data_IF_507901995913
#
_entry.id   IF_507901995913
#
_cell.length_a   1.000
_cell.length_b   1.000
_cell.length_c   1.000
_cell.angle_alpha   90.00
_cell.angle_beta   90.00
_cell.angle_gamma   90.00
#
_symmetry.space_group_name_H-M   'P 1'
#
loop_
_entity.id
_entity.type
_entity.pdbx_description
1 polymer ?
#
# COMPACT_ATOMS: atom_id res chain seq x y z
N UNK A 1 -0.67 21.40 4.66
CA UNK A 1 -0.22 20.04 4.54
C UNK A 1 0.49 19.57 5.36
N UNK A 2 -0.16 18.51 6.11
CA UNK A 2 0.26 17.25 7.61
C UNK A 2 1.48 16.72 6.61
N UNK A 3 2.78 17.05 7.21
CA UNK A 3 3.40 15.14 6.31
C UNK A 3 3.45 14.54 6.48
N UNK A 4 3.14 13.31 5.50
CA UNK A 4 3.10 12.12 5.43
C UNK A 4 4.37 11.44 5.11
N UNK A 5 4.25 10.22 6.09
CA UNK A 5 5.62 9.50 6.80
C UNK A 5 5.92 9.13 5.51
N UNK A 6 7.88 8.89 5.37
CA UNK A 6 8.47 7.82 4.34
C UNK A 6 8.93 6.98 5.23
N UNK A 7 8.29 6.04 4.46
CA UNK A 7 8.79 4.45 5.19
C UNK A 7 9.80 3.47 4.31
N UNK A 8 10.76 2.58 4.64
CA UNK A 8 11.13 1.09 4.00
C UNK A 8 9.91 0.74 3.50
N UNK A 9 10.22 -0.48 2.90
CA UNK A 9 9.19 -0.87 2.16
C UNK A 9 8.68 -2.12 3.57
N UNK A 10 10.15 -2.60 4.61
CA UNK A 10 10.10 -3.34 5.30
C UNK A 10 9.00 -2.81 6.62
N UNK A 11 9.39 -1.07 6.73
CA UNK A 11 8.29 -0.80 7.90
C UNK A 11 7.34 -0.98 7.97
N UNK A 12 6.77 -0.31 6.77
CA UNK A 12 5.80 -0.25 6.05
C UNK A 12 4.86 -1.62 6.11
N UNK A 13 5.20 -2.91 5.43
CA UNK A 13 4.64 -4.04 5.74
C UNK A 13 4.43 -4.54 7.61
N UNK A 14 5.77 -4.54 8.29
CA UNK A 14 5.56 -5.06 9.84
C UNK A 14 4.69 -3.76 10.32
N UNK A 15 4.83 -2.50 10.01
CA UNK A 15 3.49 -2.02 10.65
C UNK A 15 1.74 -2.40 9.98
N UNK A 16 1.39 -2.63 9.19
CA UNK A 16 0.49 -3.00 8.50
C UNK A 16 -0.23 -4.58 8.84
N UNK A 17 0.94 -5.32 9.27
CA UNK A 17 0.87 -6.55 9.86
C UNK A 17 0.14 -6.20 11.75
N UNK A 18 0.36 -5.72 12.22
CA UNK A 18 0.03 -5.51 13.69
C UNK A 18 -1.39 -4.87 13.67
N UNK A 19 -1.56 -3.54 12.47
CA UNK A 19 -2.81 -3.12 12.49
C UNK A 19 -3.66 -4.35 12.04
N UNK A 20 -3.21 -5.09 11.08
CA UNK A 20 -4.61 -6.36 10.36
C UNK A 20 -4.64 -7.16 11.86
N UNK A 21 -3.27 -7.68 12.48
CA UNK A 21 -3.77 -8.42 14.05
C UNK A 21 -4.44 -7.65 15.22
N UNK A 22 -4.75 -6.41 14.89
CA UNK A 22 -5.91 -5.60 15.57
C UNK A 22 -5.11 -4.50 16.60
N UNK A 23 -3.91 -4.17 16.52
CA UNK A 23 -3.14 -3.14 17.36
C UNK A 23 -3.60 -1.83 16.77
N UNK A 24 -4.20 -0.89 17.61
CA UNK A 24 -4.76 0.26 17.33
C UNK A 24 -3.15 0.96 17.41
N UNK A 25 -3.97 2.29 16.24
CA UNK A 25 -2.73 3.54 15.80
C UNK A 25 -2.60 4.04 17.42
N UNK A 26 -3.36 4.52 18.60
CA UNK A 26 -3.34 4.80 19.79
C UNK A 26 -1.84 3.95 20.18
N UNK A 27 -2.10 2.94 20.42
CA UNK A 27 -1.25 2.01 21.29
C UNK A 27 0.23 1.89 20.12
N UNK A 28 0.16 2.14 19.04
CA UNK A 28 1.17 2.28 17.89
C UNK A 28 1.79 3.93 18.29
N UNK A 29 1.01 4.78 18.38
CA UNK A 29 1.83 5.95 19.36
C UNK A 29 2.11 6.35 20.14
N UNK A 30 1.94 5.73 21.05
CA UNK A 30 2.20 5.01 22.58
C UNK A 30 3.58 4.81 22.22
N UNK A 31 3.80 3.28 21.92
CA UNK A 31 5.00 2.61 21.66
C UNK A 31 6.01 3.69 20.57
N UNK A 32 5.94 4.28 19.76
CA UNK A 32 6.50 5.33 19.17
C UNK A 32 6.99 6.27 19.61
N UNK A 33 6.61 6.52 20.85
CA UNK A 33 6.81 7.78 21.57
C UNK A 33 7.89 7.27 22.87
N UNK A 34 7.75 6.12 23.69
CA UNK A 34 8.32 5.29 24.79
C UNK A 34 9.53 4.60 23.93
N UNK A 35 9.28 4.28 22.61
CA UNK A 35 10.27 3.15 21.83
C UNK A 35 9.85 1.88 22.40
N UNK A 36 9.04 1.90 22.98
CA UNK A 36 8.57 0.02 23.74
C UNK A 36 7.87 -0.60 22.43
N UNK A 37 8.61 -1.80 21.93
CA UNK A 37 7.95 -2.56 20.88
C UNK A 37 6.85 -4.10 21.57
N UNK A 38 7.21 -4.08 22.75
CA UNK A 38 6.59 -5.17 23.70
C UNK A 38 4.96 -5.26 23.10
N UNK A 39 3.96 -4.04 22.66
CA UNK A 39 3.06 -4.60 21.85
C UNK A 39 2.60 -5.47 21.11
N UNK A 40 4.13 -4.59 19.92
CA UNK A 40 3.75 -5.28 18.23
C UNK A 40 4.35 -6.53 18.36
N UNK A 41 5.04 -7.31 19.36
CA UNK A 41 5.69 -8.40 19.59
C UNK A 41 4.65 -9.57 20.50
N UNK A 42 4.06 -9.02 21.34
CA UNK A 42 2.96 -9.76 21.62
C UNK A 42 1.69 -10.22 20.41
N UNK A 43 1.29 -9.20 19.83
CA UNK A 43 0.41 -9.36 18.71
C UNK A 43 0.68 -9.88 17.91
N UNK A 44 1.76 -10.28 17.48
CA UNK A 44 2.70 -10.50 16.69
C UNK A 44 3.35 -11.99 16.77
N UNK A 45 2.93 -12.66 17.80
CA UNK A 45 3.76 -13.77 18.64
C UNK A 45 4.95 -13.66 18.72
N UNK A 46 5.36 -12.51 19.36
CA UNK A 46 7.18 -12.46 19.98
C UNK A 46 7.82 -12.48 18.76
N UNK A 47 7.71 -11.96 17.38
CA UNK A 47 8.26 -11.78 16.40
C UNK A 47 9.41 -11.15 16.47
N UNK A 48 10.65 -11.56 16.12
CA UNK A 48 11.92 -10.72 16.43
C UNK A 48 12.05 -9.80 15.37
N UNK A 49 11.20 -9.68 14.40
CA UNK A 49 11.38 -8.39 12.78
C UNK A 49 10.96 -7.29 13.73
N UNK A 50 10.03 -7.23 15.03
CA UNK A 50 9.96 -6.20 15.99
C UNK A 50 11.28 -5.87 16.35
N UNK A 51 12.01 -6.06 17.19
CA UNK A 51 13.25 -6.02 17.97
C UNK A 51 13.82 -4.86 18.26
N UNK A 52 13.88 -4.20 17.06
CA UNK A 52 14.45 -2.75 16.56
C UNK A 52 13.52 -1.82 15.79
N UNK A 53 12.48 -1.84 15.59
CA UNK A 53 11.39 -1.42 15.02
C UNK A 53 11.23 0.00 14.62
N UNK A 54 11.21 0.90 15.79
CA UNK A 54 11.12 1.99 15.89
C UNK A 54 12.66 2.85 16.01
N UNK A 55 13.89 2.00 16.34
CA UNK A 55 15.38 2.27 16.11
C UNK A 55 15.53 2.09 14.88
N UNK A 56 14.97 0.79 13.88
CA UNK A 56 15.59 1.02 12.62
C UNK A 56 14.78 2.63 11.75
N UNK A 57 13.50 2.83 12.49
CA UNK A 57 12.98 4.06 11.44
C UNK A 57 13.77 4.93 12.00
N UNK A 58 14.33 5.39 13.16
CA UNK A 58 14.91 6.47 13.56
C UNK A 58 16.15 6.85 12.65
N UNK A 59 16.63 5.66 12.91
CA UNK A 59 18.03 5.39 12.38
C UNK A 59 18.18 6.15 10.96
N UNK A 60 17.11 5.21 9.80
CA UNK A 60 16.66 5.83 8.45
C UNK A 60 15.82 7.06 8.16
N UNK A 61 15.67 7.66 9.04
CA UNK A 61 15.24 8.90 8.83
C UNK A 61 13.81 8.50 8.52
N UNK A 62 12.69 7.60 9.20
CA UNK A 62 11.28 7.20 9.02
C UNK A 62 10.68 7.86 10.10
N UNK A 63 9.60 8.71 9.33
CA UNK A 63 8.68 9.82 10.70
C UNK A 63 7.47 8.43 10.89
N UNK A 64 7.56 7.21 11.77
CA UNK A 64 6.78 6.58 11.95
C UNK A 64 5.61 6.98 12.46
N UNK A 65 5.66 7.77 13.52
CA UNK A 65 4.56 8.68 14.39
C UNK A 65 3.65 9.39 13.39
N UNK A 66 4.40 10.56 11.90
CA UNK A 66 3.78 10.83 11.20
C UNK A 66 2.74 9.86 10.41
N UNK A 67 3.77 8.95 10.00
CA UNK A 67 3.13 7.79 9.03
C UNK A 67 2.11 7.19 9.78
N UNK A 68 1.75 6.74 10.53
CA UNK A 68 0.38 6.21 11.59
C UNK A 68 -0.42 7.12 11.66
N UNK A 69 -0.16 8.43 11.79
CA UNK A 69 -1.63 9.82 11.92
C UNK A 69 -1.66 10.15 10.61
N UNK A 70 -0.94 10.53 9.62
CA UNK A 70 -1.20 10.97 8.33
C UNK A 70 -1.12 9.99 7.05
N UNK A 71 -1.41 8.76 7.52
CA UNK A 71 -0.58 7.81 6.10
C UNK A 71 0.63 7.91 5.74
N UNK A 72 1.40 7.32 4.88
CA UNK A 72 2.67 7.54 4.58
C UNK A 72 3.20 6.67 3.20
N UNK A 73 4.53 7.06 1.89
CA UNK A 73 4.21 6.69 1.35
C UNK A 73 6.02 6.06 1.39
N UNK A 74 6.07 4.48 0.55
CA UNK A 74 7.01 3.97 0.18
C UNK A 74 8.32 4.69 0.01
N UNK A 75 9.75 4.32 -0.13
CA UNK A 75 10.79 4.77 -0.24
C UNK A 75 11.29 4.64 -1.61
N UNK A 76 10.81 3.08 -1.63
CA UNK A 76 10.93 1.92 -2.73
C UNK A 76 10.15 0.62 -2.41
N UNK A 77 9.73 -0.13 -3.75
CA UNK A 77 9.05 -0.95 -4.02
C UNK A 77 9.49 -2.18 -4.22
N UNK A 78 9.96 -3.56 -4.17
CA UNK A 78 9.91 -4.95 -4.87
C UNK A 78 9.07 -5.33 -5.03
N UNK A 79 8.63 -6.15 -5.93
CA UNK A 79 7.28 -6.67 -6.38
C UNK A 79 6.80 -7.93 -5.56
N UNK A 80 7.99 -8.49 -4.44
CA UNK A 80 7.48 -9.54 -3.29
C UNK A 80 6.97 -8.46 -2.31
N UNK A 81 7.81 -7.71 -1.96
CA UNK A 81 7.43 -6.82 -1.05
C UNK A 81 6.45 -6.02 -1.10
N UNK A 82 5.26 -5.76 -2.58
CA UNK A 82 4.10 -5.51 -2.39
C UNK A 82 2.76 -6.48 -2.70
N UNK A 83 3.46 -7.37 -2.91
CA UNK A 83 2.67 -8.80 -2.36
C UNK A 83 2.59 -8.77 -0.72
N UNK A 84 3.47 -8.63 -0.29
CA UNK A 84 3.45 -8.81 1.36
C UNK A 84 2.63 -7.72 1.62
N UNK A 85 2.94 -6.71 1.27
CA UNK A 85 2.05 -5.05 1.80
C UNK A 85 0.52 -5.27 1.75
N UNK A 86 0.11 -6.34 0.13
CA UNK A 86 -0.90 -6.60 -0.33
C UNK A 86 -1.81 -6.98 0.82
N UNK A 87 -1.01 -7.87 1.12
CA UNK A 87 -1.45 -9.09 2.08
C UNK A 87 -1.88 -8.63 3.37
N UNK A 88 -0.95 -8.00 4.04
CA UNK A 88 -1.15 -6.97 5.48
C UNK A 88 -1.57 -6.52 5.28
N UNK A 89 -1.70 -4.96 4.44
CA UNK A 89 -3.35 -4.02 4.35
C UNK A 89 -4.68 -4.39 4.09
N UNK A 90 -4.44 -5.37 3.07
CA UNK A 90 -5.76 -5.62 2.23
C UNK A 90 -6.47 -7.08 2.24
N UNK A 91 -5.59 -7.97 2.66
CA UNK A 91 -5.56 -9.33 2.48
C UNK A 91 -5.77 -9.32 1.67
N UNK A 92 -5.25 -9.24 0.27
CA UNK A 92 -5.10 -9.71 -0.84
C UNK A 92 -3.73 -10.80 -1.13
N UNK A 93 -3.73 -11.73 -1.36
CA UNK A 93 -2.85 -13.11 -1.92
C UNK A 93 -2.55 -13.09 -3.51
N UNK A 94 -1.23 -13.62 -3.67
CA UNK A 94 -0.73 -14.05 -5.29
C UNK A 94 -1.44 -15.70 -5.35
N UNK A 95 -2.19 -15.11 -7.01
CA UNK A 95 -2.60 -16.39 -7.24
C UNK A 95 -3.96 -16.45 -7.26
N UNK A 96 -4.82 -15.95 -6.34
CA UNK A 96 -5.71 -15.74 -5.52
C UNK A 96 -6.90 -14.60 -5.98
N UNK A 97 -5.89 -13.68 -5.70
CA UNK A 97 -6.87 -12.04 -5.73
C UNK A 97 -6.21 -11.54 -6.58
N UNK A 98 -4.68 -11.85 -7.36
CA UNK A 98 -4.26 -10.89 -8.40
C UNK A 98 -3.32 -12.23 -9.03
N UNK A 99 -2.49 -11.76 -10.39
CA UNK A 99 -1.47 -12.96 -11.05
C UNK A 99 0.08 -11.65 -10.56
N UNK A 100 1.13 -12.41 -10.56
CA UNK A 100 2.19 -11.10 -10.44
C UNK A 100 3.10 -12.40 -11.30
N UNK A 101 3.85 -11.47 -12.00
CA UNK A 101 5.17 -10.94 -12.91
C UNK A 101 6.01 -10.04 -12.89
N UNK A 102 7.16 -10.80 -13.08
CA UNK A 102 8.75 -9.31 -12.20
C UNK A 102 8.40 -8.07 -12.98
N UNK A 103 8.10 -7.52 -11.87
CA UNK A 103 7.91 -5.85 -11.99
C UNK A 103 6.50 -5.47 -12.44
N UNK A 104 5.52 -6.71 -12.18
CA UNK A 104 4.08 -6.31 -12.42
C UNK A 104 2.73 -6.96 -11.57
N UNK A 105 1.76 -6.49 -11.45
CA UNK A 105 0.74 -6.95 -10.51
C UNK A 105 -0.48 -7.03 -11.18
N UNK A 106 -0.79 -7.56 -11.52
CA UNK A 106 -2.19 -7.77 -12.59
C UNK A 106 -3.48 -8.12 -12.12
N UNK A 107 -4.40 -7.65 -12.29
CA UNK A 107 -6.07 -7.97 -12.12
C UNK A 107 -6.49 -7.80 -10.42
N UNK A 108 -6.05 -6.94 -10.13
CA UNK A 108 -6.33 -6.57 -8.47
C UNK A 108 -7.88 -5.74 -8.39
N UNK A 109 -8.34 -6.64 -8.12
CA UNK A 109 -10.03 -5.79 -7.38
C UNK A 109 -9.88 -4.88 -6.17
N UNK A 110 -9.96 -3.50 -6.51
CA UNK A 110 -9.88 -2.54 -5.64
C UNK A 110 -11.01 -1.46 -5.38
N UNK A 111 -11.50 -1.60 -3.89
CA UNK A 111 -12.89 -0.62 -3.33
C UNK A 111 -11.75 0.86 -3.77
N UNK A 112 -12.57 2.12 -3.68
CA UNK A 112 -12.17 3.02 -3.90
C UNK A 112 -11.74 3.60 -3.06
N UNK A 113 -11.91 3.74 -1.83
CA UNK A 113 -10.97 3.92 -0.81
C UNK A 113 -9.14 3.23 -0.94
N UNK A 114 -9.57 1.26 -0.74
CA UNK A 114 -8.09 0.82 -0.86
C UNK A 114 -7.29 1.42 -1.99
N UNK A 115 -7.85 2.10 -3.17
CA UNK A 115 -7.05 2.30 -4.52
C UNK A 115 -6.08 3.53 -4.02
N UNK A 116 -7.28 4.18 -3.61
CA UNK A 116 -7.00 5.64 -3.18
C UNK A 116 -5.43 5.31 -1.62
N UNK A 117 -5.36 4.52 -0.89
CA UNK A 117 -4.66 4.01 0.01
C UNK A 117 -3.49 3.25 -0.57
N UNK A 118 -3.38 2.46 -1.50
CA UNK A 118 -2.32 1.81 -2.25
C UNK A 118 -1.26 3.11 -3.18
N UNK A 119 -2.52 4.10 -3.74
CA UNK A 119 -1.75 4.99 -4.85
C UNK A 119 -0.97 5.46 -3.47
N UNK A 120 -1.45 6.24 -2.42
CA UNK A 120 -0.54 7.44 -2.09
C UNK A 120 0.45 6.30 -1.16
N UNK A 121 0.23 4.89 -0.92
CA UNK A 121 1.36 4.39 -0.19
C UNK A 121 2.59 3.91 -0.78
N UNK A 122 2.14 4.07 -2.31
CA UNK A 122 3.55 3.58 -3.42
C UNK A 122 4.13 4.27 -3.82
N UNK A 123 5.76 3.84 -3.91
CA UNK A 123 6.59 3.95 -4.38
C UNK A 123 6.77 5.13 -5.44
N UNK A 124 7.36 6.09 -5.80
CA UNK A 124 7.44 6.71 -7.16
C UNK A 124 7.65 5.75 -7.99
N UNK A 125 8.45 4.59 -8.34
CA UNK A 125 8.76 3.95 -9.35
C UNK A 125 7.98 3.14 -9.87
N UNK A 126 6.76 3.12 -9.59
CA UNK A 126 5.62 2.43 -9.64
C UNK A 126 4.39 2.58 -9.90
N UNK A 127 3.46 2.60 -11.25
CA UNK A 127 2.53 2.89 -11.83
C UNK A 127 1.25 2.08 -10.92
N UNK A 128 -0.11 2.97 -10.75
CA UNK A 128 -1.04 2.14 -10.96
C UNK A 128 -1.87 2.89 -12.21
N UNK A 129 -2.05 1.43 -12.85
CA UNK A 129 -3.16 1.61 -13.99
C UNK A 129 -4.48 1.07 -13.79
N UNK A 130 -5.76 2.02 -13.71
CA UNK A 130 -7.02 1.22 -13.90
C UNK A 130 -7.29 0.94 -15.14
N UNK A 131 -7.46 -1.09 -14.88
CA UNK A 131 -7.89 -1.87 -16.58
C UNK A 131 -9.65 -1.41 -17.11
N UNK A 132 -10.07 -0.88 -18.08
CA UNK A 132 -11.24 -0.44 -18.37
C UNK A 132 -11.62 -1.63 -18.20
N UNK A 133 -13.27 -1.90 -17.47
CA UNK A 133 -13.83 -2.96 -17.71
C UNK A 133 -14.39 -3.36 -19.33
N UNK A 134 -14.15 -4.29 -19.44
CA UNK A 134 -14.78 -5.00 -21.02
C UNK A 134 -16.13 -4.53 -20.69
N UNK A 135 -16.78 -3.39 -21.07
CA UNK A 135 -18.23 -3.20 -20.97
C UNK A 135 -18.41 -2.02 -20.96
N UNK A 136 -17.67 -0.67 -21.14
CA UNK A 136 -17.78 0.57 -21.38
C UNK A 136 -16.83 1.21 -23.12
N UNK A 137 -17.64 0.09 -23.85
CA UNK A 137 -17.05 -0.04 -25.66
C UNK A 137 -17.93 -0.62 -26.21
N UNK A 138 -19.26 -0.28 -26.37
CA UNK A 138 -20.39 -0.44 -27.25
C UNK A 138 -21.39 0.53 -26.50
N UNK A 139 -21.04 1.14 -27.97
CA UNK A 139 -22.16 2.60 -28.38
C UNK A 139 -22.61 3.76 -27.68
N UNK A 140 -21.66 4.46 -27.63
CA UNK A 140 -22.48 5.96 -27.89
C UNK A 140 -21.26 6.74 -29.16
N UNK A 141 -21.77 7.44 -29.70
CA UNK A 141 -21.06 8.27 -30.69
C UNK A 141 -20.87 9.69 -29.85
N UNK A 142 -20.01 10.45 -31.03
CA UNK A 142 -19.44 11.51 -30.00
C UNK A 142 -19.51 12.67 -29.58
N UNK A 143 -19.84 13.10 -28.21
CA UNK A 143 -19.86 14.37 -27.34
C UNK A 143 -19.29 14.74 -26.48
N UNK A 144 -18.25 15.24 -27.03
CA UNK A 144 -17.19 15.98 -25.76
C UNK A 144 -16.75 15.69 -24.52
N UNK A 145 -14.99 16.10 -24.38
CA UNK A 145 -14.69 16.99 -23.09
C UNK A 145 -14.20 15.70 -22.31
N UNK A 146 -13.09 15.88 -21.64
CA UNK A 146 -12.11 16.06 -20.63
C UNK A 146 -12.76 15.05 -19.94
N UNK A 147 -12.11 14.19 -19.27
CA UNK A 147 -11.46 13.96 -17.78
C UNK A 147 -11.34 11.95 -17.59
N UNK A 148 -10.32 11.61 -17.36
CA UNK A 148 -10.23 10.24 -16.71
C UNK A 148 -11.11 10.11 -15.49
N UNK A 149 -12.39 9.17 -15.57
CA UNK A 149 -13.75 8.93 -14.21
C UNK A 149 -12.71 8.19 -13.02
N UNK A 150 -12.73 8.62 -12.51
CA UNK A 150 -12.85 7.76 -10.84
C UNK A 150 -14.00 7.33 -10.93
N UNK A 151 -13.17 6.10 -10.55
CA UNK A 151 -14.89 4.94 -10.11
C UNK A 151 -15.57 5.39 -9.12
N UNK A 152 -17.11 5.60 -9.05
CA UNK A 152 -18.33 6.23 -8.08
C UNK A 152 -17.50 5.64 -6.76
N UNK A 153 -17.99 6.15 -5.73
CA UNK A 153 -18.13 5.32 -4.36
C UNK A 153 -18.95 4.34 -3.89
N UNK A 154 -18.53 3.20 -4.21
CA UNK A 154 -19.23 1.72 -4.16
C UNK A 154 -18.72 0.79 -4.85
N UNK A 155 -17.93 1.25 -6.23
CA UNK A 155 -17.37 0.57 -7.47
C UNK A 155 -16.18 0.34 -7.08
N UNK A 156 -15.93 -1.15 -7.56
CA UNK A 156 -14.88 -1.49 -7.13
C UNK A 156 -14.53 -1.96 -8.41
N UNK A 157 -13.23 -1.14 -8.91
CA UNK A 157 -12.03 -1.17 -10.04
C UNK A 157 -11.14 -2.09 -10.03
N UNK A 158 -10.43 -2.75 -11.11
CA UNK A 158 -9.12 -3.80 -11.58
C UNK A 158 -8.46 -2.80 -11.92
N UNK A 159 -7.38 -3.07 -11.30
CA UNK A 159 -6.01 -2.50 -11.40
C UNK A 159 -4.77 -2.89 -11.86
N UNK A 160 -3.59 -2.61 -12.34
CA UNK A 160 -2.83 -3.13 -12.45
C UNK A 160 -1.28 -2.57 -11.90
N UNK A 161 -0.70 -2.94 -11.36
CA UNK A 161 0.98 -2.16 -10.51
C UNK A 161 1.86 -2.70 -11.58
N UNK A 162 2.57 -1.39 -12.36
CA UNK A 162 3.51 -1.96 -13.44
C UNK A 162 4.54 -0.93 -12.55
N UNK A 163 5.93 -1.44 -12.52
CA UNK A 163 7.38 -0.65 -12.51
C UNK A 163 7.69 0.12 -13.56
N UNK A 164 7.66 1.11 -13.41
CA UNK A 164 7.98 2.48 -14.55
C UNK A 164 8.56 2.07 -15.02
N UNK A 165 9.98 1.43 -15.57
CA UNK A 165 11.37 1.08 -16.36
C UNK A 165 10.85 0.00 -17.02
N UNK A 166 9.90 -0.59 -16.61
CA UNK A 166 9.21 -1.71 -17.38
C UNK A 166 8.02 -1.39 -18.99
N UNK A 167 7.03 0.08 -18.37
CA UNK A 167 6.42 0.59 -19.13
C UNK A 167 7.15 1.23 -20.12
N UNK A 168 8.29 1.82 -20.16
CA UNK A 168 8.73 2.82 -21.41
C UNK A 168 9.89 1.72 -22.77
N UNK A 169 8.86 0.29 -22.49
CA UNK A 169 10.23 -0.74 -23.25
C UNK A 169 8.92 -1.43 -23.93
N UNK A 170 7.61 -1.41 -24.07
CA UNK A 170 6.35 -1.41 -24.99
C UNK A 170 6.19 -0.10 -25.80
#
# INVERSE_FOLDING_TARGET
>A
MEKQGRFSQKTAVLLERVRRLGLSDEVLLVSAASGDVKPLQEVSGDDSSYEDFFVYGETHGEQIAEGIRNGYRMKFNTTGGLQSWLKERLGREAETDFAMSVGRIEGLALAADEAEVLRSSLAPNWLMLEVPSAGEGADKAPENEDAPTLPASGETGTYSLVLKFLSEKE
#
